data_IF_242479156563
#
_entry.id   IF_242479156563
#
_cell.length_a   1.000
_cell.length_b   1.000
_cell.length_c   1.000
_cell.angle_alpha   90.00
_cell.angle_beta   90.00
_cell.angle_gamma   90.00
#
_symmetry.space_group_name_H-M   'P 1'
#
loop_
_entity.id
_entity.type
_entity.pdbx_description
1 polymer ?
#
# COMPACT_ATOMS: atom_id res chain seq x y z
N UNK A 1 -24.54 -25.42 -17.48
CA UNK A 1 -22.87 -24.65 -17.35
C UNK A 1 -23.02 -23.10 -17.81
N UNK A 2 -23.28 -22.56 -17.04
CA UNK A 2 -22.97 -21.52 -17.02
C UNK A 2 -21.74 -20.72 -16.35
N UNK A 3 -21.02 -19.90 -17.07
CA UNK A 3 -19.69 -19.47 -16.47
C UNK A 3 -19.91 -18.16 -16.03
N UNK A 4 -20.34 -17.97 -14.73
CA UNK A 4 -20.38 -16.66 -14.34
C UNK A 4 -18.47 -15.91 -14.31
N UNK A 5 -18.38 -15.57 -15.46
CA UNK A 5 -17.55 -14.53 -16.07
C UNK A 5 -16.84 -13.49 -14.08
N UNK A 6 -16.79 -13.91 -13.41
CA UNK A 6 -16.72 -13.39 -11.67
C UNK A 6 -15.38 -11.92 -12.45
N UNK A 7 -15.35 -10.59 -12.77
CA UNK A 7 -14.77 -9.89 -13.82
C UNK A 7 -13.86 -9.48 -12.07
N UNK A 8 -12.29 -10.05 -12.12
CA UNK A 8 -11.96 -9.52 -11.03
C UNK A 8 -10.15 -8.58 -11.65
N UNK A 9 -11.15 -7.34 -11.65
CA UNK A 9 -10.37 -6.07 -11.51
C UNK A 9 -10.76 -4.81 -10.94
N UNK A 10 -10.93 -5.11 -9.98
CA UNK A 10 -10.67 -3.94 -8.41
C UNK A 10 -9.43 -4.11 -7.34
N UNK A 11 -8.07 -4.22 -8.08
CA UNK A 11 -7.03 -3.78 -7.21
C UNK A 11 -6.46 -2.81 -7.79
N UNK A 12 -5.89 -1.85 -7.11
CA UNK A 12 -4.84 -0.76 -7.09
C UNK A 12 -4.15 -1.18 -8.41
N UNK A 13 -4.13 -1.81 -10.01
CA UNK A 13 -3.25 -1.88 -10.99
C UNK A 13 -1.94 -0.91 -10.98
N UNK A 14 -0.80 -1.37 -11.02
CA UNK A 14 0.40 -0.20 -11.04
C UNK A 14 -0.66 0.81 -12.12
N UNK A 15 -0.93 0.57 -13.33
CA UNK A 15 -1.50 1.32 -14.27
C UNK A 15 -2.46 2.52 -13.59
N UNK A 16 -3.01 2.45 -12.29
CA UNK A 16 -3.43 3.40 -11.94
C UNK A 16 -2.63 4.58 -10.91
N UNK A 17 -1.79 4.58 -10.62
CA UNK A 17 -0.70 5.09 -9.70
C UNK A 17 0.04 5.39 -10.90
N UNK A 18 0.36 5.03 -12.00
CA UNK A 18 1.09 5.40 -13.42
C UNK A 18 0.12 6.37 -13.95
N UNK A 19 -0.80 6.45 -14.34
CA UNK A 19 -1.97 7.43 -14.43
C UNK A 19 -2.46 8.79 -13.76
N UNK A 20 -2.05 8.19 -12.50
CA UNK A 20 -2.16 9.64 -11.58
C UNK A 20 -0.11 10.47 -11.79
N UNK A 21 0.56 9.50 -11.73
CA UNK A 21 1.90 10.26 -12.25
C UNK A 21 2.06 10.73 -13.42
N UNK A 22 1.26 10.93 -14.49
CA UNK A 22 0.70 11.23 -15.21
C UNK A 22 0.35 12.29 -15.58
N UNK A 23 -0.79 13.03 -15.04
CA UNK A 23 -1.62 13.82 -14.34
C UNK A 23 -0.67 15.02 -13.27
N UNK A 24 -0.44 14.23 -12.36
CA UNK A 24 1.04 14.90 -11.48
C UNK A 24 1.91 15.54 -12.21
N UNK A 25 2.87 14.83 -13.45
CA UNK A 25 3.43 15.44 -13.73
C UNK A 25 3.07 16.64 -14.65
N UNK A 26 2.26 16.27 -14.89
CA UNK A 26 1.21 17.76 -15.88
C UNK A 26 1.18 19.22 -14.96
N UNK A 27 0.44 18.88 -14.23
CA UNK A 27 0.22 20.00 -12.76
C UNK A 27 1.54 20.30 -12.28
N UNK A 28 2.80 19.66 -12.37
CA UNK A 28 3.70 19.87 -11.61
C UNK A 28 4.61 21.06 -12.91
N UNK A 29 4.31 20.49 -13.71
CA UNK A 29 5.05 21.59 -14.91
C UNK A 29 4.58 23.07 -15.13
N UNK A 30 3.38 22.69 -14.93
CA UNK A 30 2.33 24.96 -14.75
C UNK A 30 2.49 25.47 -13.32
N UNK A 31 2.75 24.66 -12.58
CA UNK A 31 2.85 25.19 -10.96
C UNK A 31 4.25 25.59 -10.24
N UNK A 32 5.70 25.36 -11.02
CA UNK A 32 6.58 25.99 -10.79
C UNK A 32 6.90 24.93 -9.79
N UNK A 33 8.22 24.82 -8.90
CA UNK A 33 9.21 23.35 -7.84
C UNK A 33 8.59 23.96 -6.52
N UNK A 34 8.11 25.33 -5.95
CA UNK A 34 8.36 25.64 -4.83
C UNK A 34 7.29 25.94 -3.95
N UNK A 35 6.86 24.72 -3.67
CA UNK A 35 5.70 24.45 -2.86
C UNK A 35 5.81 23.30 -2.22
N UNK A 36 5.42 23.59 -0.50
CA UNK A 36 5.53 22.26 0.46
C UNK A 36 4.85 21.42 0.75
N UNK A 37 3.43 21.67 -0.06
CA UNK A 37 2.38 20.66 -0.10
C UNK A 37 1.41 20.67 -1.10
N UNK A 38 2.29 20.58 -2.47
CA UNK A 38 1.90 20.23 -3.68
C UNK A 38 0.44 18.96 -3.89
N UNK A 39 0.52 18.08 -3.42
CA UNK A 39 -0.65 17.42 -3.51
C UNK A 39 -1.63 17.55 -2.96
N UNK A 40 -2.18 18.67 -1.78
CA UNK A 40 -2.98 18.95 -0.82
C UNK A 40 -3.32 20.32 -1.56
N UNK A 41 -2.63 21.15 -2.64
CA UNK A 41 -3.14 22.09 -3.66
C UNK A 41 -3.83 21.38 -4.58
N UNK A 42 -3.29 19.94 -5.37
CA UNK A 42 -3.74 19.73 -6.53
C UNK A 42 -5.07 18.74 -6.21
N UNK A 43 -5.28 18.44 -4.62
CA UNK A 43 -6.80 18.09 -4.18
C UNK A 43 -7.65 19.37 -3.86
N UNK A 44 -7.01 20.01 -3.79
CA UNK A 44 -7.77 21.22 -3.47
C UNK A 44 -7.92 22.19 -5.05
N UNK A 45 -7.65 22.19 -5.89
CA UNK A 45 -8.09 22.46 -7.14
C UNK A 45 -9.08 21.63 -7.82
N UNK A 46 -8.73 20.07 -7.73
CA UNK A 46 -10.05 18.95 -8.17
C UNK A 46 -11.07 19.13 -7.76
N UNK A 47 -10.41 19.52 -6.49
CA UNK A 47 -12.34 19.84 -5.44
C UNK A 47 -13.31 21.18 -5.52
N UNK A 48 -12.02 21.97 -6.38
CA UNK A 48 -12.73 23.38 -6.93
C UNK A 48 -13.48 23.56 -8.09
N UNK A 49 -12.57 22.48 -9.10
CA UNK A 49 -13.12 21.98 -10.52
C UNK A 49 -14.17 21.06 -9.95
N UNK A 50 -14.62 20.15 -9.37
CA UNK A 50 -15.53 19.82 -9.57
C UNK A 50 -17.14 20.30 -8.82
N UNK A 51 -16.93 21.51 -8.25
CA UNK A 51 -17.73 22.59 -8.04
C UNK A 51 -18.13 23.29 -9.04
N UNK A 52 -16.80 24.02 -9.96
CA UNK A 52 -17.31 24.93 -11.55
C UNK A 52 -17.70 23.99 -12.29
N UNK A 53 -17.15 22.44 -12.65
CA UNK A 53 -18.15 21.41 -13.96
C UNK A 53 -19.29 21.58 -13.21
N UNK A 54 -20.11 21.17 -11.80
CA UNK A 54 -21.36 21.18 -11.34
C UNK A 54 -21.71 19.85 -11.08
N UNK A 55 -20.17 18.82 -10.69
CA UNK A 55 -20.22 17.44 -10.55
C UNK A 55 -21.34 17.33 -9.41
N UNK A 56 -22.42 15.92 -9.43
CA UNK A 56 -23.24 15.90 -8.51
C UNK A 56 -22.99 15.47 -7.14
N UNK A 57 -23.37 16.55 -6.39
CA UNK A 57 -23.00 16.97 -4.93
C UNK A 57 -21.49 17.35 -4.92
N UNK A 58 -21.20 18.27 -5.80
CA UNK A 58 -20.14 19.34 -5.62
C UNK A 58 -18.29 18.45 -4.81
N UNK A 59 -17.52 19.50 -4.51
CA UNK A 59 -16.21 18.82 -3.35
C UNK A 59 -16.29 17.87 -2.79
N UNK A 60 -17.60 17.86 -2.01
CA UNK A 60 -17.91 16.77 -0.95
C UNK A 60 -18.24 15.73 -1.31
N UNK A 61 -18.86 15.52 -2.16
CA UNK A 61 -19.93 14.47 -2.68
C UNK A 61 -18.60 13.74 -3.52
N UNK A 62 -17.61 14.24 -4.25
CA UNK A 62 -16.32 13.66 -5.04
C UNK A 62 -15.40 13.24 -4.15
N UNK A 63 -15.11 13.70 -2.94
CA UNK A 63 -14.38 13.56 -1.65
C UNK A 63 -14.99 12.53 -1.07
N UNK A 64 -16.07 12.47 -0.90
CA UNK A 64 -16.77 11.10 0.07
C UNK A 64 -16.53 9.55 -0.74
N UNK A 65 -17.26 10.26 -2.28
CA UNK A 65 -16.70 8.66 -2.92
C UNK A 65 -15.30 8.40 -3.59
N UNK A 66 -14.29 9.05 -3.39
CA UNK A 66 -12.90 9.10 -3.86
C UNK A 66 -12.59 8.08 -2.32
N UNK A 67 -12.92 8.74 -1.06
CA UNK A 67 -12.40 8.14 -0.26
C UNK A 67 -12.91 6.79 -0.03
N UNK A 68 -14.60 6.50 -0.64
CA UNK A 68 -15.41 4.74 -0.17
C UNK A 68 -14.40 3.87 -1.21
N UNK A 69 -13.95 4.62 -2.43
CA UNK A 69 -13.25 3.93 -3.51
C UNK A 69 -11.68 3.00 -2.77
N UNK A 70 -11.23 4.36 -2.55
CA UNK A 70 -9.87 4.19 -1.20
C UNK A 70 -10.04 3.04 -0.71
N UNK A 71 -10.86 3.04 0.45
CA UNK A 71 -11.55 1.96 1.22
C UNK A 71 -11.62 0.54 0.73
N UNK A 72 -12.58 0.61 -0.09
CA UNK A 72 -12.73 -0.86 -0.77
C UNK A 72 -11.62 -1.09 -1.34
N UNK A 73 -10.72 -0.51 -1.93
CA UNK A 73 -9.45 -1.14 -2.04
C UNK A 73 -8.34 -1.63 -1.49
N UNK A 74 -8.27 -0.87 0.08
CA UNK A 74 -7.74 -1.09 1.26
C UNK A 74 -7.97 -2.51 1.97
N UNK A 75 -9.21 -3.02 1.28
CA UNK A 75 -10.08 -4.22 1.74
C UNK A 75 -9.68 -5.96 2.03
N UNK A 76 -8.86 -6.33 1.44
CA UNK A 76 -8.73 -7.16 0.62
C UNK A 76 -7.20 -7.83 0.59
N UNK A 77 -7.18 -8.71 1.43
CA UNK A 77 -5.88 -9.62 2.00
C UNK A 77 -5.63 -9.68 0.69
N UNK A 78 -4.39 -10.08 0.20
CA UNK A 78 -4.16 -10.79 -1.42
C UNK A 78 -3.67 -12.62 -0.62
N UNK A 79 -5.36 -12.96 -0.80
CA UNK A 79 -4.83 -14.26 -1.13
C UNK A 79 -3.98 -14.37 -2.84
N UNK A 80 -2.78 -15.03 -2.71
CA UNK A 80 -1.91 -15.03 -3.64
C UNK A 80 -0.72 -14.57 -3.65
N UNK A 81 0.17 -13.79 -2.71
CA UNK A 81 0.94 -13.35 -2.47
C UNK A 81 1.98 -14.84 -2.10
N UNK A 82 2.14 -15.64 -3.10
CA UNK A 82 2.54 -16.68 -2.33
C UNK A 82 3.39 -17.39 -3.81
N UNK A 83 4.83 -17.06 -3.40
CA UNK A 83 6.46 -17.37 -4.17
C UNK A 83 6.62 -17.02 -5.40
N UNK A 84 8.01 -15.70 -4.97
CA UNK A 84 8.95 -16.15 -5.56
C UNK A 84 9.58 -17.31 -5.18
N UNK A 85 10.11 -18.23 -6.29
CA UNK A 85 11.36 -19.24 -6.33
C UNK A 85 12.50 -18.84 -6.32
N UNK A 86 13.01 -17.89 -5.27
CA UNK A 86 14.71 -17.70 -5.17
C UNK A 86 14.44 -17.96 -3.86
N UNK A 87 16.14 -18.87 -3.70
CA UNK A 87 16.29 -19.55 -2.79
C UNK A 87 16.89 -17.95 -1.73
N UNK A 88 16.30 -16.77 -1.24
CA UNK A 88 16.73 -15.80 -0.69
C UNK A 88 17.31 -16.19 0.59
N UNK A 89 18.63 -15.76 1.29
CA UNK A 89 19.12 -15.63 2.26
C UNK A 89 17.94 -15.10 3.66
N UNK A 90 17.25 -14.49 2.96
CA UNK A 90 16.03 -13.90 4.38
C UNK A 90 14.46 -13.85 3.71
N UNK A 91 13.59 -14.05 4.73
CA UNK A 91 12.58 -14.20 4.88
C UNK A 91 11.53 -12.85 5.52
N UNK A 92 10.69 -12.55 4.63
CA UNK A 92 9.78 -11.69 5.69
C UNK A 92 8.36 -12.57 5.67
N UNK A 93 7.76 -12.91 6.75
CA UNK A 93 6.82 -13.54 7.45
C UNK A 93 5.72 -12.55 8.16
N UNK A 94 4.44 -12.92 8.13
CA UNK A 94 3.57 -12.42 8.55
C UNK A 94 2.46 -13.51 9.66
N UNK A 95 1.83 -12.85 10.81
CA UNK A 95 1.03 -13.38 11.06
C UNK A 95 -0.31 -12.95 11.86
N UNK A 96 -1.05 -13.75 12.22
CA UNK A 96 -2.20 -13.29 13.47
C UNK A 96 -1.30 -13.66 14.77
N UNK A 97 -1.83 -12.66 15.80
CA UNK A 97 -1.18 -13.40 17.02
C UNK A 97 -1.45 -14.44 17.58
N UNK A 98 -0.29 -15.30 17.48
CA UNK A 98 -0.84 -16.63 17.91
C UNK A 98 -0.86 -18.10 16.63
N UNK A 99 -0.97 -17.30 15.51
CA UNK A 99 -1.40 -18.00 14.14
C UNK A 99 0.19 -18.65 13.34
N UNK A 100 -0.62 -19.21 12.49
CA UNK A 100 1.03 -19.78 12.07
C UNK A 100 1.49 -18.55 11.11
N UNK A 101 2.54 -18.30 10.34
CA UNK A 101 3.80 -17.76 10.02
C UNK A 101 3.42 -17.44 8.09
N UNK A 102 2.83 -16.67 7.68
CA UNK A 102 2.72 -16.54 6.06
C UNK A 102 4.05 -16.13 5.75
N UNK A 103 4.68 -16.06 5.04
CA UNK A 103 5.61 -15.81 3.57
C UNK A 103 5.27 -14.58 2.96
N UNK A 104 5.65 -13.13 3.07
CA UNK A 104 5.10 -12.37 2.33
C UNK A 104 5.96 -11.53 0.88
N UNK A 105 7.66 -12.47 1.36
CA UNK A 105 8.14 -12.28 0.16
C UNK A 105 10.05 -12.89 0.87
N UNK A 106 10.63 -13.02 0.01
CA UNK A 106 12.17 -13.76 0.07
C UNK A 106 13.38 -12.67 -0.49
N UNK A 107 14.52 -12.95 -0.07
CA UNK A 107 15.66 -12.00 -1.08
C UNK A 107 17.06 -12.28 0.01
N UNK A 108 18.20 -11.58 -1.10
CA UNK A 108 19.48 -11.81 -0.19
C UNK A 108 19.61 -10.54 0.48
N UNK A 109 19.05 -9.61 0.22
CA UNK A 109 19.58 -8.17 1.18
C UNK A 109 18.23 -8.13 2.60
N UNK A 110 18.46 -8.20 3.26
CA UNK A 110 17.13 -8.13 4.96
C UNK A 110 16.65 -6.08 4.49
N UNK A 111 17.00 -5.56 4.20
CA UNK A 111 16.44 -4.50 3.77
C UNK A 111 15.14 -4.20 2.47
N UNK A 112 15.81 -5.12 1.44
CA UNK A 112 14.79 -5.09 0.97
C UNK A 112 13.52 -6.40 1.02
N UNK A 113 14.03 -7.02 1.74
CA UNK A 113 12.79 -8.26 2.73
C UNK A 113 11.99 -7.53 3.24
N UNK A 114 12.12 -6.16 4.31
CA UNK A 114 11.24 -5.80 4.69
C UNK A 114 10.80 -5.00 4.18
N UNK A 115 11.15 -4.38 3.48
CA UNK A 115 10.36 -3.51 2.44
C UNK A 115 9.24 -4.20 1.75
N UNK A 116 9.22 -5.73 1.72
CA UNK A 116 7.84 -6.29 1.48
C UNK A 116 6.57 -6.62 2.57
N UNK A 117 7.19 -6.15 3.69
CA UNK A 117 6.50 -6.02 4.81
C UNK A 117 5.51 -4.54 4.67
N UNK A 118 5.81 -3.25 4.08
CA UNK A 118 5.41 -2.29 4.51
C UNK A 118 4.02 -2.50 3.79
N UNK A 119 3.13 -2.65 2.51
CA UNK A 119 1.88 -2.75 2.80
C UNK A 119 0.95 -3.61 3.85
N UNK A 120 1.79 -4.46 4.08
CA UNK A 120 1.01 -5.62 5.19
C UNK A 120 0.64 -4.49 7.03
N UNK A 121 1.96 -3.87 6.86
CA UNK A 121 1.97 -2.98 8.01
C UNK A 121 1.02 -2.01 8.01
N UNK A 122 1.17 -1.07 6.63
CA UNK A 122 0.22 -0.08 6.70
C UNK A 122 -1.24 -0.41 7.10
N UNK A 123 -1.77 -1.62 6.57
CA UNK A 123 -3.15 -2.27 6.55
C UNK A 123 -3.15 -2.31 8.06
N UNK A 124 -2.18 -2.92 9.11
CA UNK A 124 -2.49 -3.32 10.37
C UNK A 124 -1.99 -1.50 10.97
N UNK A 125 -2.10 -0.52 10.19
CA UNK A 125 -2.16 0.80 10.96
C UNK A 125 -0.87 1.66 11.35
N UNK A 126 0.05 0.89 11.03
CA UNK A 126 1.28 1.45 11.02
C UNK A 126 1.26 2.79 10.00
N UNK A 127 2.14 3.72 10.75
CA UNK A 127 1.97 5.19 9.80
C UNK A 127 3.25 4.86 8.64
N UNK A 128 2.93 5.78 7.66
CA UNK A 128 3.90 5.43 6.45
C UNK A 128 5.59 5.78 7.14
N UNK A 129 5.33 7.33 8.10
CA UNK A 129 6.30 7.81 8.32
C UNK A 129 7.49 7.05 9.62
N UNK A 130 6.82 5.47 10.03
CA UNK A 130 6.98 4.57 10.86
C UNK A 130 8.23 4.06 10.27
N UNK A 131 7.62 3.76 9.19
CA UNK A 131 8.01 2.06 8.11
C UNK A 131 9.64 1.80 8.17
N UNK A 132 10.48 3.21 8.05
CA UNK A 132 11.37 2.97 7.83
C UNK A 132 12.53 2.55 9.08
N UNK A 133 11.69 2.92 9.94
CA UNK A 133 12.49 2.71 11.72
C UNK A 133 12.01 1.15 11.88
N UNK A 134 10.60 1.17 11.40
CA UNK A 134 10.33 -0.30 11.79
C UNK A 134 11.04 -1.98 10.85
N UNK A 135 11.71 -0.94 9.87
CA UNK A 135 12.38 -1.86 8.51
C UNK A 135 13.29 -1.95 9.70
N UNK A 136 14.19 -1.25 10.18
CA UNK A 136 15.77 -1.30 11.17
C UNK A 136 15.35 -2.39 12.21
N UNK A 137 14.22 -2.09 12.97
CA UNK A 137 14.06 -3.34 13.73
C UNK A 137 13.67 -4.56 13.39
N UNK A 138 12.71 -4.59 11.81
CA UNK A 138 12.97 -6.10 11.37
C UNK A 138 13.89 -6.99 11.34
N UNK A 139 15.14 -5.98 10.63
CA UNK A 139 16.34 -6.07 10.07
C UNK A 139 17.48 -6.94 11.32
N UNK A 140 16.99 -6.49 12.27
CA UNK A 140 17.53 -6.94 13.74
C UNK A 140 17.04 -7.89 13.98
N UNK A 141 15.70 -8.87 13.71
CA UNK A 141 15.73 -9.92 13.65
C UNK A 141 14.08 -9.78 14.96
N UNK A 142 13.86 -8.34 15.28
CA UNK A 142 12.73 -8.17 16.38
C UNK A 142 11.47 -8.91 15.60
N UNK A 143 10.28 -9.09 16.20
CA UNK A 143 8.54 -9.35 16.09
C UNK A 143 8.34 -7.90 16.26
N UNK A 144 7.65 -7.01 15.22
CA UNK A 144 6.64 -5.86 15.29
C UNK A 144 5.43 -6.40 15.92
N UNK A 145 4.79 -6.27 16.34
CA UNK A 145 3.44 -6.23 16.72
C UNK A 145 2.58 -5.18 16.44
N UNK A 146 1.33 -5.31 15.72
CA UNK A 146 0.54 -4.13 15.70
C UNK A 146 -0.70 -3.91 16.61
N UNK A 147 -1.30 -3.25 17.27
CA UNK A 147 -2.17 -3.11 18.17
C UNK A 147 -3.58 -3.83 17.24
N UNK A 148 -3.49 -4.46 15.81
CA UNK A 148 -4.90 -5.10 15.93
C UNK A 148 -4.33 -6.75 15.64
N UNK A 149 -3.33 -6.89 16.70
CA UNK A 149 -2.54 -8.50 16.78
C UNK A 149 -1.86 -8.89 15.98
N UNK A 150 -1.39 -8.36 14.88
CA UNK A 150 -0.72 -8.76 13.97
C UNK A 150 0.80 -8.64 14.04
N UNK A 151 1.75 -9.72 13.97
CA UNK A 151 3.17 -10.08 14.39
C UNK A 151 3.69 -9.86 12.72
N UNK A 152 5.21 -9.51 12.92
CA UNK A 152 5.85 -9.08 11.30
C UNK A 152 7.34 -9.49 11.76
N UNK A 153 7.83 -9.99 10.80
CA UNK A 153 9.17 -10.64 10.61
C UNK A 153 9.99 -10.60 10.23
N UNK A 154 11.51 -10.47 9.95
CA UNK A 154 12.48 -10.47 8.89
C UNK A 154 13.17 -12.11 9.96
N UNK A 155 13.83 -13.12 9.08
CA UNK A 155 14.46 -14.25 9.61
C UNK A 155 15.55 -14.72 8.26
N UNK A 156 16.58 -15.14 8.86
CA UNK A 156 17.35 -15.95 8.03
C UNK A 156 16.52 -17.60 7.34
N UNK A 157 16.30 -17.86 6.40
CA UNK A 157 15.89 -18.68 5.74
C UNK A 157 15.96 -19.72 6.30
N UNK A 158 16.85 -20.33 7.22
CA UNK A 158 17.32 -21.40 7.90
C UNK A 158 16.66 -21.15 9.25
N UNK A 159 15.86 -20.35 9.36
CA UNK A 159 15.14 -19.69 10.79
C UNK A 159 13.64 -20.03 10.44
N UNK A 160 13.46 -20.05 9.55
CA UNK A 160 12.01 -20.15 8.68
C UNK A 160 10.97 -20.77 9.03
#
# INVERSE_FOLDING_TARGET
MDFIAVVWSDKTTPDRADRARKAWALYQSENGVEAENRIEDLISDLLHLAEVDEHPGGAEGVAARASRNYEAETGTWPEGWVKAEHPGRFVAQVRQAGGVWFTVGDGDDPRTVAGFLWKAMQIAGFRFSELAAHSEDLMQGRVLTSNDGFEFRVIPRDES
#
